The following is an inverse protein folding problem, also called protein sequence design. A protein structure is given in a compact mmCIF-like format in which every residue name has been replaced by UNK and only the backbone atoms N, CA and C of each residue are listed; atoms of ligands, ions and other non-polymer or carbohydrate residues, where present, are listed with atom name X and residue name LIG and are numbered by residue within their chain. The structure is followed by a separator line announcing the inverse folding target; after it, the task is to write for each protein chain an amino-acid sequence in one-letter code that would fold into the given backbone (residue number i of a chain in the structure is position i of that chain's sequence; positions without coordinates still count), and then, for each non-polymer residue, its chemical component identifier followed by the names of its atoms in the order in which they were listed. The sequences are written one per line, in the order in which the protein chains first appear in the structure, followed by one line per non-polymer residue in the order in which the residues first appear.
data_IF_017686003381
#
_entry.id   IF_017686003381
#
_cell.length_a   1.000
_cell.length_b   1.000
_cell.length_c   1.000
_cell.angle_alpha   90.00
_cell.angle_beta   90.00
_cell.angle_gamma   90.00
#
_symmetry.space_group_name_H-M   'P 1'
#
loop_
_entity.id
_entity.type
_entity.pdbx_description
1 polymer ?
#
# COMPACT_ATOMS: atom_id res chain seq x y z
N UNK A 1 -46.86 -11.61 7.25
CA UNK A 1 -45.98 -10.92 5.83
C UNK A 1 -45.26 -9.72 6.00
N UNK A 2 -43.67 -9.82 6.36
CA UNK A 2 -42.93 -8.41 6.73
C UNK A 2 -42.44 -8.00 7.15
N UNK A 3 -41.33 -9.31 7.94
CA UNK A 3 -40.06 -8.86 8.64
C UNK A 3 -38.97 -9.28 8.54
N UNK A 4 -39.03 -9.91 7.33
CA UNK A 4 -37.58 -10.35 6.71
C UNK A 4 -36.76 -9.60 6.06
N UNK A 5 -37.46 -8.49 5.15
CA UNK A 5 -37.04 -8.14 4.30
C UNK A 5 -35.95 -6.58 5.05
N UNK A 6 -36.02 -6.73 6.22
CA UNK A 6 -35.48 -5.21 6.96
C UNK A 6 -33.60 -5.35 7.17
N UNK A 7 -33.90 -7.17 7.99
CA UNK A 7 -32.41 -7.22 7.94
C UNK A 7 -31.13 -7.16 6.91
N UNK A 8 -31.56 -7.68 5.78
CA UNK A 8 -31.35 -7.54 4.51
C UNK A 8 -30.08 -6.49 4.37
N UNK A 9 -30.73 -5.26 4.30
CA UNK A 9 -29.98 -3.68 4.24
C UNK A 9 -29.20 -2.83 5.09
N UNK A 10 -29.30 -4.12 6.27
CA UNK A 10 -28.40 -3.18 7.48
C UNK A 10 -27.30 -4.31 7.43
N UNK A 11 -27.03 -5.96 7.25
CA UNK A 11 -25.89 -6.69 7.09
C UNK A 11 -25.43 -5.92 5.84
N UNK A 12 -26.04 -5.89 4.46
CA UNK A 12 -25.02 -5.13 3.41
C UNK A 12 -24.28 -3.88 3.64
N UNK A 13 -24.84 -2.83 4.34
CA UNK A 13 -24.17 -1.91 4.83
C UNK A 13 -22.96 -2.22 6.08
N UNK A 14 -23.05 -3.38 7.03
CA UNK A 14 -22.42 -3.54 7.73
C UNK A 14 -20.77 -4.48 6.49
N UNK A 15 -21.20 -5.53 5.57
CA UNK A 15 -20.23 -5.75 4.75
C UNK A 15 -19.47 -5.11 3.91
N UNK A 16 -20.16 -4.04 3.22
CA UNK A 16 -19.54 -2.75 2.73
C UNK A 16 -18.70 -1.89 3.31
N UNK A 17 -19.17 -1.92 4.82
CA UNK A 17 -17.70 -1.01 5.36
C UNK A 17 -16.79 -1.85 5.96
N UNK A 18 -16.98 -3.25 5.94
CA UNK A 18 -15.64 -3.88 6.47
C UNK A 18 -14.83 -4.22 5.09
N UNK A 19 -15.20 -3.95 3.79
CA UNK A 19 -14.33 -4.34 3.06
C UNK A 19 -13.53 -3.70 2.77
N UNK A 20 -13.99 -2.10 3.01
CA UNK A 20 -12.69 -0.88 2.70
C UNK A 20 -11.27 -1.01 3.57
N UNK A 21 -12.07 -2.12 4.65
CA UNK A 21 -10.55 -1.64 5.42
C UNK A 21 -9.63 -3.02 5.47
N UNK A 22 -10.38 -4.31 4.42
CA UNK A 22 -9.60 -5.30 4.21
C UNK A 22 -9.09 -4.95 3.05
N UNK A 23 -9.28 -4.54 2.17
CA UNK A 23 -8.56 -3.91 0.68
C UNK A 23 -7.84 -2.79 0.97
N UNK A 24 -7.44 -2.18 1.78
CA UNK A 24 -6.23 -1.45 2.14
C UNK A 24 -5.16 -1.89 2.87
N UNK A 25 -5.85 -3.07 3.44
CA UNK A 25 -4.61 -4.33 4.17
C UNK A 25 -3.80 -5.00 3.52
N UNK A 26 -4.41 -5.93 2.34
CA UNK A 26 -4.16 -6.55 1.46
C UNK A 26 -3.52 -5.78 0.29
N UNK A 27 -4.09 -4.70 0.05
CA UNK A 27 -3.30 -3.26 -0.65
C UNK A 27 -1.55 -3.51 -0.35
N UNK A 28 -1.95 -2.60 1.30
CA UNK A 28 -0.67 -2.38 2.10
C UNK A 28 0.56 -3.73 1.72
N UNK A 29 -0.05 -4.82 2.66
CA UNK A 29 0.69 -6.36 2.18
C UNK A 29 1.25 -6.16 0.79
N UNK A 30 0.71 -6.10 -0.12
CA UNK A 30 1.05 -6.32 -1.67
C UNK A 30 2.32 -5.55 -1.83
N UNK A 31 1.89 -3.76 -1.70
CA UNK A 31 2.88 -3.04 -1.86
C UNK A 31 4.33 -3.55 -0.77
N UNK A 32 4.36 -3.77 0.60
CA UNK A 32 4.85 -4.39 1.65
C UNK A 32 6.40 -5.79 0.74
N UNK A 33 5.40 -6.77 0.17
CA UNK A 33 6.03 -7.44 -0.25
C UNK A 33 7.09 -7.23 -1.86
N UNK A 34 6.08 -6.10 -2.61
CA UNK A 34 7.38 -5.44 -3.56
C UNK A 34 8.66 -4.96 -3.13
N UNK A 35 8.47 -4.09 -1.85
CA UNK A 35 9.47 -3.22 -1.64
C UNK A 35 10.34 -4.22 -0.84
N UNK A 36 9.89 -5.38 -0.21
CA UNK A 36 11.19 -6.45 -0.23
C UNK A 36 11.33 -7.57 -0.25
N UNK A 37 10.96 -7.48 -1.50
CA UNK A 37 12.05 -8.27 -2.67
C UNK A 37 13.27 -7.70 -3.03
N UNK A 38 14.20 -8.41 -2.86
CA UNK A 38 15.70 -8.56 -2.79
C UNK A 38 16.26 -8.20 -4.11
N UNK A 39 15.72 -8.05 -5.07
CA UNK A 39 15.83 -7.79 -6.82
C UNK A 39 16.12 -5.96 -6.54
N UNK A 40 15.40 -5.42 -5.49
CA UNK A 40 15.03 -3.96 -6.01
C UNK A 40 15.19 -3.16 -4.61
N UNK A 41 16.24 -2.40 -4.44
CA UNK A 41 16.35 -1.82 -3.00
C UNK A 41 15.25 -0.61 -3.14
N UNK A 42 14.90 0.16 -4.85
CA UNK A 42 14.32 0.93 -4.97
C UNK A 42 13.05 0.36 -6.00
N UNK A 43 12.00 0.95 -5.82
CA UNK A 43 10.67 0.66 -6.82
C UNK A 43 10.23 1.52 -7.56
N UNK A 44 9.73 1.59 -8.47
CA UNK A 44 9.43 3.02 -9.39
C UNK A 44 7.30 3.24 -8.68
N UNK A 45 7.30 4.50 -8.17
CA UNK A 45 5.84 4.91 -8.24
C UNK A 45 4.89 4.54 -8.98
N UNK A 46 5.32 4.80 -10.46
CA UNK A 46 4.58 3.93 -11.11
C UNK A 46 4.13 2.55 -11.35
N UNK A 47 5.22 1.69 -11.03
CA UNK A 47 4.89 0.16 -10.87
C UNK A 47 4.20 0.05 -9.57
N UNK A 48 4.25 0.60 -8.45
CA UNK A 48 3.68 0.49 -7.39
C UNK A 48 1.99 0.88 -7.49
N UNK A 49 1.84 1.71 -8.00
CA UNK A 49 -0.18 2.28 -8.42
C UNK A 49 -0.38 1.10 -9.50
N UNK A 50 0.75 0.68 -10.47
CA UNK A 50 0.06 -0.71 -11.16
C UNK A 50 0.01 -1.63 -10.67
N UNK A 51 0.71 -2.10 -9.37
CA UNK A 51 0.57 -3.25 -8.40
C UNK A 51 -0.78 -2.95 -7.38
N UNK A 52 -0.80 -1.81 -6.93
CA UNK A 52 -1.67 -1.38 -5.93
C UNK A 52 -3.62 -1.32 -6.74
N UNK A 53 -3.62 -0.78 -8.00
CA UNK A 53 -4.84 -0.76 -8.56
C UNK A 53 -5.56 0.75 -8.24
N UNK A 54 -4.86 1.90 -7.16
CA UNK A 54 -5.27 2.98 -6.96
C UNK A 54 -4.06 3.71 -7.23
N UNK A 55 -5.13 5.18 -6.44
CA UNK A 55 -4.37 6.53 -7.52
C UNK A 55 -3.10 6.83 -6.80
N UNK A 56 -2.14 7.50 -6.76
CA UNK A 56 -0.48 7.65 -6.58
C UNK A 56 -0.19 8.34 -5.52
N UNK A 57 -1.88 9.05 -5.19
CA UNK A 57 -1.45 9.78 -3.68
C UNK A 57 -2.05 8.84 -2.78
N UNK A 58 -2.65 8.03 -3.12
CA UNK A 58 -3.08 7.04 -2.32
C UNK A 58 -2.14 5.87 -1.78
N UNK A 59 -1.26 5.70 -2.86
CA UNK A 59 0.10 4.82 -2.72
C UNK A 59 0.99 5.44 -1.91
N UNK A 60 1.24 6.59 -2.09
CA UNK A 60 2.20 7.16 -1.21
C UNK A 60 1.83 7.20 -0.02
N UNK A 61 0.94 7.94 0.63
CA UNK A 61 0.40 7.65 1.49
C UNK A 61 0.24 6.34 2.36
N UNK A 62 0.17 5.25 1.75
CA UNK A 62 0.63 3.89 1.79
C UNK A 62 1.85 3.55 2.23
N UNK A 63 2.67 3.99 1.60
CA UNK A 63 4.06 3.83 1.58
C UNK A 63 4.65 4.81 2.37
N UNK A 64 4.38 5.98 2.94
CA UNK A 64 4.86 6.67 4.22
C UNK A 64 4.38 5.80 5.32
N UNK A 65 3.42 5.12 5.36
CA UNK A 65 2.54 4.28 6.72
C UNK A 65 3.55 3.05 6.86
N UNK A 66 3.74 2.12 5.56
CA UNK A 66 4.88 1.22 5.50
C UNK A 66 6.19 1.44 6.04
N UNK A 67 6.60 2.62 6.25
CA UNK A 67 8.21 2.76 6.25
C UNK A 67 8.90 2.82 4.99
N UNK A 68 8.29 3.10 3.63
CA UNK A 68 9.06 3.74 3.09
C UNK A 68 8.84 5.44 2.63
N UNK A 69 10.20 5.85 1.94
CA UNK A 69 10.40 6.96 1.60
C UNK A 69 10.66 7.34 -0.06
N UNK A 70 10.73 8.01 -0.30
CA UNK A 70 11.39 8.71 -1.63
C UNK A 70 12.63 8.73 -1.55
N UNK A 71 13.26 8.29 -3.22
CA UNK A 71 14.87 9.09 -3.30
C UNK A 71 14.89 10.06 -3.32
N UNK A 72 16.04 10.64 -2.44
CA UNK A 72 16.37 12.11 -2.36
C UNK A 72 17.22 12.34 -3.96
N UNK A 73 17.19 11.74 -4.85
CA UNK A 73 17.66 12.27 -6.21
C UNK A 73 16.53 12.03 -7.14
N UNK A 74 15.23 10.81 -6.78
CA UNK A 74 14.21 10.70 -7.53
C UNK A 74 13.12 10.50 -6.89
N UNK A 75 12.30 11.71 -7.08
CA UNK A 75 11.05 11.16 -6.01
C UNK A 75 9.79 10.13 -6.68
N UNK A 76 10.45 9.69 -7.57
CA UNK A 76 9.74 8.39 -8.10
C UNK A 76 9.65 7.32 -7.72
N UNK A 77 10.84 7.02 -7.32
CA UNK A 77 11.82 5.69 -6.69
C UNK A 77 11.24 5.89 -5.01
N UNK A 78 11.04 4.79 -4.77
CA UNK A 78 10.76 4.38 -3.47
C UNK A 78 11.34 2.97 -2.96
N UNK A 79 11.27 3.55 -1.10
CA UNK A 79 12.22 2.64 -0.89
C UNK A 79 12.06 2.34 0.70
N UNK A 80 11.64 1.20 0.97
CA UNK A 80 11.66 0.79 2.84
C UNK A 80 13.18 1.39 3.56
N UNK A 81 12.65 2.27 4.47
CA UNK A 81 13.92 2.85 5.05
C UNK A 81 14.81 1.78 5.67
N UNK A 82 14.43 0.68 5.81
CA UNK A 82 15.28 -0.29 6.81
C UNK A 82 16.35 -0.85 5.61
N UNK A 83 15.65 -0.77 4.55
CA UNK A 83 16.69 -1.51 3.44
C UNK A 83 17.31 -0.18 2.31
N UNK A 84 17.15 0.66 2.40
CA UNK A 84 17.91 2.07 1.67
C UNK A 84 18.25 3.15 2.61
N UNK A 85 18.45 2.80 4.29
CA UNK A 85 18.72 3.24 4.80
C UNK A 85 18.22 5.10 4.90
N UNK A 86 18.75 5.88 5.84
CA UNK A 86 18.03 7.19 5.83
C UNK A 86 19.16 8.34 5.43
N UNK A 87 20.54 7.62 4.76
CA UNK A 87 21.03 8.74 3.82
C UNK A 87 21.18 7.52 2.58
N UNK A 88 21.10 8.29 1.15
CA UNK A 88 20.92 7.52 0.18
C UNK A 88 22.41 6.44 -0.48
N UNK A 89 22.98 5.94 -0.10
CA UNK A 89 24.20 5.07 0.53
C UNK A 89 23.55 3.79 0.59
N UNK A 90 24.48 2.89 -0.38
CA UNK A 90 23.17 1.47 -0.28
C UNK A 90 24.26 0.83 0.86
N UNK A 91 23.89 0.53 1.80
CA UNK A 91 24.25 -0.56 2.88
C UNK A 91 25.22 -1.37 2.71
N UNK A 92 26.18 -1.35 2.62
CA UNK A 92 27.20 -2.15 1.96
C UNK A 92 27.19 -3.79 3.16
N UNK A 93 26.35 -4.67 3.14
CA UNK A 93 26.29 -6.05 3.56
C UNK A 93 27.34 -6.56 3.01
#
# INVERSE_FOLDING_TARGET
MGWISDIGQLLLGWVRHRDAGADQRARRMRLQAMLEDERFQWRSLAQLVAASGTDPDTVRKDLVALGARPQENNPDMWGLIDRVGTGGDPVAR
#
